data_IF_920520614853
#
_entry.id   IF_920520614853
#
_cell.length_a   1.000
_cell.length_b   1.000
_cell.length_c   1.000
_cell.angle_alpha   90.00
_cell.angle_beta   90.00
_cell.angle_gamma   90.00
#
_symmetry.space_group_name_H-M   'P 1'
#
loop_
_entity.id
_entity.type
_entity.pdbx_description
1 polymer ?
#
# COMPACT_ATOMS: atom_id res chain seq x y z
N UNK A 1 80.38 -22.63 19.45
CA UNK A 1 78.72 -22.00 19.98
C UNK A 1 77.99 -21.54 19.10
N UNK A 2 76.97 -22.56 18.50
CA UNK A 2 76.00 -22.11 17.54
C UNK A 2 74.84 -21.76 18.08
N UNK A 3 74.39 -20.44 17.46
CA UNK A 3 72.99 -20.09 17.91
C UNK A 3 72.14 -20.01 16.02
N UNK A 4 71.06 -21.17 16.81
CA UNK A 4 70.21 -21.29 16.18
C UNK A 4 69.02 -20.14 16.00
N UNK A 5 68.77 -19.33 15.14
CA UNK A 5 67.71 -18.38 14.74
C UNK A 5 65.96 -19.40 14.36
N UNK A 6 65.11 -19.62 15.19
CA UNK A 6 64.13 -19.72 15.01
C UNK A 6 63.48 -18.85 14.06
N UNK A 7 63.22 -18.63 13.19
CA UNK A 7 61.78 -18.06 12.02
C UNK A 7 60.34 -18.46 12.87
N UNK A 8 59.38 -17.79 13.05
CA UNK A 8 58.19 -17.69 13.32
C UNK A 8 57.49 -17.68 12.21
N UNK A 9 57.04 -18.77 11.70
CA UNK A 9 56.17 -18.82 9.91
C UNK A 9 55.00 -18.50 10.80
N UNK A 10 54.71 -17.21 10.11
CA UNK A 10 53.38 -16.16 10.72
C UNK A 10 51.95 -16.48 9.31
N UNK A 11 51.12 -17.98 9.79
CA UNK A 11 50.06 -18.30 9.16
C UNK A 11 49.37 -17.47 9.01
N UNK A 12 48.85 -16.63 7.76
CA UNK A 12 48.02 -15.46 7.11
C UNK A 12 47.00 -16.38 7.01
N UNK A 13 45.97 -16.17 7.88
CA UNK A 13 44.37 -16.86 7.97
C UNK A 13 44.06 -16.03 6.89
N UNK A 14 43.89 -16.14 5.52
CA UNK A 14 42.61 -15.54 4.82
C UNK A 14 41.51 -15.69 4.83
N UNK A 15 40.80 -14.98 5.64
CA UNK A 15 39.59 -15.50 5.46
C UNK A 15 38.76 -15.08 4.40
N UNK A 16 38.41 -16.12 3.60
CA UNK A 16 37.54 -16.08 2.36
C UNK A 16 36.18 -15.42 2.64
N UNK A 17 36.02 -14.02 2.85
CA UNK A 17 34.41 -14.06 2.98
C UNK A 17 33.52 -14.46 1.87
N UNK A 18 32.96 -15.22 1.59
CA UNK A 18 31.93 -15.92 1.14
C UNK A 18 31.00 -15.10 0.93
N UNK A 19 30.50 -14.15 -0.11
CA UNK A 19 29.21 -13.28 -0.46
C UNK A 19 28.10 -14.26 0.29
N UNK A 20 27.63 -14.09 0.97
CA UNK A 20 26.53 -13.99 1.23
C UNK A 20 24.96 -13.85 0.45
N UNK A 21 24.83 -14.82 -0.46
CA UNK A 21 23.95 -13.99 -1.17
C UNK A 21 22.50 -13.11 -0.69
N UNK A 22 22.56 -12.45 -0.51
CA UNK A 22 20.78 -11.81 -0.17
C UNK A 22 19.86 -12.19 -0.62
N UNK A 23 19.22 -13.03 -0.13
CA UNK A 23 18.02 -13.28 -1.17
C UNK A 23 17.03 -12.37 -0.69
N UNK A 24 16.78 -11.21 -1.49
CA UNK A 24 15.47 -10.69 -1.34
C UNK A 24 14.46 -11.77 -0.76
N UNK A 25 13.83 -11.00 0.23
CA UNK A 25 12.42 -11.65 0.64
C UNK A 25 11.09 -11.89 -0.43
N UNK A 26 10.57 -12.76 -0.94
CA UNK A 26 9.10 -12.78 -1.96
C UNK A 26 8.66 -11.99 -1.42
N UNK A 27 7.76 -11.47 -2.57
CA UNK A 27 7.22 -10.37 -2.79
C UNK A 27 5.63 -10.82 -2.18
N UNK A 28 4.61 -10.56 -1.64
CA UNK A 28 3.63 -10.66 -1.10
C UNK A 28 2.63 -11.47 -2.07
N UNK A 29 2.80 -10.85 -3.52
CA UNK A 29 2.01 -11.35 -4.84
C UNK A 29 2.96 -12.81 -5.05
N UNK A 30 3.64 -13.01 -4.77
CA UNK A 30 4.49 -14.37 -4.85
C UNK A 30 4.03 -15.41 -4.46
N UNK A 31 3.53 -15.36 -2.94
CA UNK A 31 3.25 -16.48 -2.18
C UNK A 31 1.71 -16.81 -2.11
N UNK A 32 1.14 -16.33 -3.08
CA UNK A 32 -0.67 -16.46 -3.21
C UNK A 32 -0.93 -16.78 -4.81
N UNK A 33 -1.77 -17.60 -4.78
CA UNK A 33 -2.53 -17.46 -6.10
C UNK A 33 -3.64 -16.40 -6.36
N UNK A 34 -4.39 -16.35 -7.71
CA UNK A 34 -5.16 -15.39 -7.90
C UNK A 34 -6.56 -16.55 -7.49
N UNK A 35 -7.24 -15.48 -6.89
CA UNK A 35 -8.65 -16.48 -6.50
C UNK A 35 -8.58 -17.19 -5.28
N UNK A 36 -7.62 -17.62 -4.78
CA UNK A 36 -7.59 -18.52 -3.45
C UNK A 36 -8.65 -18.02 -2.85
N UNK A 37 -9.48 -19.10 -1.69
CA UNK A 37 -10.11 -19.07 -0.96
C UNK A 37 -9.42 -18.46 0.27
N UNK A 38 -10.25 -17.29 1.26
CA UNK A 38 -9.46 -16.68 1.95
C UNK A 38 -9.90 -17.93 3.40
N UNK A 39 -9.77 -17.95 4.25
CA UNK A 39 -9.50 -19.26 5.37
C UNK A 39 -10.07 -17.95 6.44
N UNK A 40 -11.39 -17.83 6.88
CA UNK A 40 -12.16 -17.31 8.17
C UNK A 40 -12.05 -17.93 9.26
N UNK A 41 -11.72 -19.27 9.45
CA UNK A 41 -11.15 -19.64 10.41
C UNK A 41 -10.20 -19.37 11.29
N UNK A 42 -9.01 -18.52 10.61
CA UNK A 42 -7.78 -18.13 11.03
C UNK A 42 -8.48 -17.47 12.35
N UNK A 43 -7.27 -17.28 13.65
CA UNK A 43 -7.25 -16.77 14.54
C UNK A 43 -7.48 -14.93 14.71
N UNK A 44 -6.80 -14.72 13.21
CA UNK A 44 -6.62 -13.18 12.85
C UNK A 44 -8.17 -13.01 12.64
N UNK A 45 -9.06 -13.62 11.71
CA UNK A 45 -10.52 -13.12 10.88
C UNK A 45 -11.24 -13.61 12.28
N UNK A 46 -11.32 -14.64 13.38
CA UNK A 46 -12.32 -14.60 14.24
C UNK A 46 -12.18 -13.65 15.48
N UNK A 47 -10.71 -13.21 15.89
CA UNK A 47 -10.72 -11.59 16.32
C UNK A 47 -11.31 -10.61 15.75
N UNK A 48 -11.26 -9.93 14.52
CA UNK A 48 -12.06 -9.14 14.02
C UNK A 48 -13.39 -9.53 14.02
N UNK A 49 -14.14 -10.98 13.59
CA UNK A 49 -15.18 -11.14 13.83
C UNK A 49 -16.00 -10.51 15.41
N UNK A 50 -15.10 -11.12 16.55
CA UNK A 50 -15.56 -10.99 17.68
C UNK A 50 -15.52 -9.06 18.03
N UNK A 51 -14.69 -8.82 17.28
CA UNK A 51 -14.19 -6.66 17.70
C UNK A 51 -15.60 -6.50 16.78
N UNK A 52 -16.24 -7.00 15.44
CA UNK A 52 -17.18 -5.95 14.72
C UNK A 52 -18.16 -6.26 15.63
N UNK A 53 -18.74 -7.42 16.08
CA UNK A 53 -19.79 -7.82 17.00
C UNK A 53 -20.16 -7.38 17.98
N UNK A 54 -18.78 -6.96 18.76
CA UNK A 54 -18.59 -6.00 20.18
C UNK A 54 -18.67 -4.65 20.32
N UNK A 55 -18.10 -3.94 19.36
CA UNK A 55 -18.00 -2.58 19.03
C UNK A 55 -19.40 -2.33 17.94
N UNK A 56 -19.21 -2.64 17.33
CA UNK A 56 -19.56 -2.07 15.79
C UNK A 56 -20.90 -2.99 15.55
N UNK A 57 -21.64 -3.68 16.36
CA UNK A 57 -23.08 -4.23 16.58
C UNK A 57 -23.21 -5.00 15.34
N UNK A 58 -21.98 -5.42 14.66
CA UNK A 58 -22.88 -6.83 13.59
C UNK A 58 -22.79 -8.14 13.91
N UNK A 59 -24.20 -8.71 12.93
CA UNK A 59 -24.71 -9.66 13.30
C UNK A 59 -23.98 -11.15 12.83
N UNK A 60 -23.75 -12.03 13.52
CA UNK A 60 -23.49 -13.73 12.53
C UNK A 60 -24.17 -13.84 10.96
N UNK A 61 -25.34 -12.93 10.60
CA UNK A 61 -25.61 -13.44 9.52
C UNK A 61 -24.90 -11.64 8.66
N UNK A 62 -25.11 -10.94 9.13
CA UNK A 62 -24.06 -9.89 8.50
C UNK A 62 -22.23 -9.66 8.03
N UNK A 63 -21.65 -10.53 9.08
CA UNK A 63 -20.76 -11.30 8.71
C UNK A 63 -20.82 -12.20 7.92
N UNK A 64 -21.62 -13.56 8.06
CA UNK A 64 -21.75 -14.54 6.82
C UNK A 64 -21.78 -13.89 5.64
N UNK A 65 -22.74 -12.93 5.22
CA UNK A 65 -23.19 -12.29 4.06
C UNK A 65 -22.00 -11.23 3.46
N UNK A 66 -21.29 -10.77 4.27
CA UNK A 66 -20.22 -10.00 3.82
C UNK A 66 -18.76 -10.71 3.13
N UNK A 67 -18.79 -11.87 4.30
CA UNK A 67 -16.93 -12.68 4.04
C UNK A 67 -17.07 -13.98 3.42
N UNK A 68 -18.57 -14.62 3.53
CA UNK A 68 -18.24 -15.59 2.45
C UNK A 68 -17.86 -15.53 1.21
N UNK A 69 -17.26 -16.56 0.63
CA UNK A 69 -16.77 -16.49 -0.81
C UNK A 69 -15.80 -15.37 -1.20
N UNK A 70 -15.43 -14.79 -0.40
CA UNK A 70 -14.29 -13.85 -0.55
C UNK A 70 -12.86 -14.60 -1.07
N UNK A 71 -12.11 -13.57 -1.55
CA UNK A 71 -10.74 -14.51 -2.10
C UNK A 71 -9.89 -13.25 -2.85
N UNK A 72 -8.57 -13.85 -2.12
CA UNK A 72 -7.50 -13.11 -2.89
C UNK A 72 -8.06 -12.49 -3.89
N UNK A 73 -7.37 -11.52 -4.67
CA UNK A 73 -6.55 -10.59 -5.23
C UNK A 73 -5.29 -10.63 -5.42
N UNK A 74 -4.72 -11.51 -6.19
CA UNK A 74 -2.88 -11.45 -6.39
C UNK A 74 -2.93 -9.76 -7.39
N UNK A 75 -3.73 -9.37 -7.90
CA UNK A 75 -3.41 -7.76 -8.00
C UNK A 75 -3.34 -6.68 -7.52
N UNK A 76 -3.81 -7.07 -6.51
CA UNK A 76 -4.35 -6.04 -5.13
C UNK A 76 -2.37 -6.05 -4.74
N UNK A 77 -2.00 -6.97 -4.41
CA UNK A 77 -0.81 -7.40 -3.64
C UNK A 77 0.62 -7.18 -4.87
N UNK A 78 0.30 -7.43 -6.14
CA UNK A 78 1.20 -7.18 -7.07
C UNK A 78 1.39 -5.21 -7.15
N UNK A 79 0.16 -4.78 -6.48
CA UNK A 79 -0.03 -3.08 -6.91
C UNK A 79 0.81 -2.27 -5.66
N UNK A 80 0.83 -3.00 -4.32
CA UNK A 80 1.17 -2.68 -3.05
C UNK A 80 2.99 -3.02 -2.90
N UNK A 81 2.99 -4.29 -3.75
CA UNK A 81 4.67 -4.16 -3.90
C UNK A 81 5.11 -3.02 -5.16
N UNK A 82 4.08 -2.30 -6.17
CA UNK A 82 4.46 -1.77 -6.71
C UNK A 82 4.63 -0.10 -6.63
N UNK A 83 5.18 0.28 -5.54
CA UNK A 83 5.17 1.42 -4.86
C UNK A 83 5.50 2.51 -6.04
N UNK A 84 4.78 3.38 -6.20
CA UNK A 84 4.98 4.20 -7.26
C UNK A 84 5.64 5.42 -6.48
N UNK A 85 4.88 5.59 -5.38
CA UNK A 85 5.11 6.37 -4.64
C UNK A 85 7.32 6.69 -4.21
N UNK A 86 7.58 5.75 -3.92
CA UNK A 86 9.17 5.59 -4.13
C UNK A 86 10.27 6.06 -5.58
N UNK A 87 9.04 6.34 -6.20
CA UNK A 87 10.21 6.91 -7.24
C UNK A 87 10.46 8.18 -7.24
N UNK A 88 11.21 8.78 -8.09
CA UNK A 88 11.66 9.92 -7.64
C UNK A 88 10.77 11.39 -7.73
N UNK A 89 10.46 12.25 -7.31
CA UNK A 89 9.42 13.48 -7.50
C UNK A 89 9.55 13.57 -8.94
N UNK A 90 10.40 13.84 -9.37
CA UNK A 90 10.38 14.31 -10.67
C UNK A 90 10.03 13.24 -11.86
N UNK A 91 9.78 12.07 -11.98
CA UNK A 91 8.70 11.37 -12.30
C UNK A 91 7.58 10.60 -12.00
N UNK A 92 7.59 11.37 -10.50
CA UNK A 92 5.61 11.08 -9.96
C UNK A 92 5.08 12.28 -10.92
N UNK A 93 5.63 13.34 -10.17
CA UNK A 93 4.65 14.87 -10.47
C UNK A 93 3.95 14.98 -11.65
N UNK A 94 4.87 14.34 -12.70
CA UNK A 94 4.44 14.46 -14.02
C UNK A 94 2.66 13.83 -14.83
N UNK A 95 2.78 12.79 -13.42
CA UNK A 95 1.72 11.60 -13.74
C UNK A 95 0.37 12.67 -13.19
N UNK A 96 0.65 13.43 -12.44
CA UNK A 96 -0.84 14.31 -12.30
C UNK A 96 -0.47 15.12 -12.26
N UNK A 97 0.43 16.52 -12.58
CA UNK A 97 0.91 18.00 -12.96
C UNK A 97 0.59 17.58 -14.26
N UNK A 98 -0.23 17.35 -14.77
CA UNK A 98 -0.70 17.68 -16.79
C UNK A 98 -1.57 18.81 -16.83
N UNK A 99 -1.38 19.58 -18.15
CA UNK A 99 -2.15 20.94 -18.12
C UNK A 99 -3.76 20.75 -18.04
N UNK A 100 -4.19 19.64 -18.50
CA UNK A 100 -5.36 18.75 -18.25
C UNK A 100 -5.76 19.14 -17.40
N UNK A 101 -5.21 18.26 -15.99
CA UNK A 101 -5.54 18.34 -14.81
C UNK A 101 -5.51 19.73 -13.96
N UNK A 102 -4.85 20.45 -14.38
CA UNK A 102 -4.89 21.84 -13.98
C UNK A 102 -5.74 22.66 -14.60
N UNK A 103 -6.07 22.99 -15.65
CA UNK A 103 -7.48 23.44 -16.58
C UNK A 103 -8.96 23.16 -15.48
N UNK A 104 -8.74 21.85 -15.57
CA UNK A 104 -10.06 21.19 -14.95
C UNK A 104 -10.40 21.48 -13.80
N UNK A 105 -8.90 21.18 -12.78
CA UNK A 105 -8.87 22.31 -11.39
C UNK A 105 -9.09 23.34 -11.31
N UNK A 106 -9.11 24.55 -12.22
CA UNK A 106 -9.21 25.93 -12.13
C UNK A 106 -10.81 25.90 -12.29
N UNK A 107 -11.43 24.78 -12.96
CA UNK A 107 -12.76 25.01 -13.67
C UNK A 107 -13.35 24.29 -12.22
N UNK A 108 -13.33 23.55 -11.65
CA UNK A 108 -13.75 23.24 -10.53
C UNK A 108 -13.58 24.23 -9.30
N UNK A 109 -13.17 24.82 -9.18
CA UNK A 109 -12.61 25.66 -8.04
C UNK A 109 -13.34 26.87 -8.22
N UNK A 110 -14.06 27.34 -9.93
CA UNK A 110 -15.12 28.22 -10.01
C UNK A 110 -16.21 28.14 -10.14
N UNK A 111 -16.71 26.49 -10.29
CA UNK A 111 -18.15 25.67 -10.29
C UNK A 111 -18.58 25.62 -8.91
N UNK A 112 -17.48 25.42 -7.78
CA UNK A 112 -17.32 24.80 -6.26
C UNK A 112 -17.46 25.94 -5.70
N UNK A 113 -16.68 27.12 -5.71
CA UNK A 113 -16.36 28.64 -5.10
C UNK A 113 -17.52 28.47 -3.82
N UNK A 114 -18.76 28.62 -3.64
CA UNK A 114 -19.40 28.87 -2.54
C UNK A 114 -19.11 27.98 -1.55
N UNK A 115 -19.18 26.67 -1.63
CA UNK A 115 -19.03 25.44 -0.89
C UNK A 115 -17.59 25.88 -0.28
N UNK A 116 -16.33 25.83 -1.41
CA UNK A 116 -15.14 25.63 -1.12
C UNK A 116 -14.67 26.94 -0.41
N UNK A 117 -15.71 28.66 -0.41
CA UNK A 117 -15.03 29.05 0.54
C UNK A 117 -15.65 28.86 1.74
N UNK A 118 -16.86 28.67 1.72
CA UNK A 118 -17.45 28.17 3.33
C UNK A 118 -16.89 26.67 4.32
N UNK A 119 -15.96 25.94 3.16
CA UNK A 119 -14.99 24.80 3.72
C UNK A 119 -13.38 25.65 4.20
N UNK A 120 -13.48 26.79 3.93
CA UNK A 120 -11.69 27.52 4.29
C UNK A 120 -12.44 28.10 5.36
N UNK A 121 -13.39 28.96 5.63
CA UNK A 121 -13.65 29.60 6.90
C UNK A 121 -14.07 29.02 8.01
N UNK A 122 -14.56 27.61 7.44
CA UNK A 122 -15.42 27.03 9.05
C UNK A 122 -14.17 26.15 9.49
N UNK A 123 -13.91 25.46 8.68
CA UNK A 123 -12.74 24.35 8.78
C UNK A 123 -11.14 24.77 8.62
N UNK A 124 -10.54 25.80 8.17
CA UNK A 124 -9.24 26.50 7.45
C UNK A 124 -8.65 25.69 6.61
N UNK A 125 -9.41 24.82 5.97
CA UNK A 125 -8.39 24.05 5.15
C UNK A 125 -8.60 25.02 3.52
N UNK A 126 -7.23 25.48 2.99
CA UNK A 126 -7.56 25.87 1.69
C UNK A 126 -8.30 25.44 0.91
N UNK A 127 -8.97 26.15 -0.06
CA UNK A 127 -9.69 25.19 -1.39
C UNK A 127 -9.10 24.48 -2.40
N UNK A 128 -7.90 25.15 -2.56
CA UNK A 128 -6.54 24.26 -3.60
C UNK A 128 -6.48 23.77 -3.24
N UNK A 129 -6.39 23.09 -1.76
CA UNK A 129 -5.64 21.79 -1.37
C UNK A 129 -6.85 20.81 -1.61
N UNK A 130 -7.84 21.06 -1.72
CA UNK A 130 -9.27 20.10 -1.45
C UNK A 130 -9.39 19.86 -2.88
N UNK A 131 -9.22 20.90 -3.25
CA UNK A 131 -9.33 20.70 -5.53
C UNK A 131 -8.17 19.70 -5.97
N UNK A 132 -6.83 20.25 -5.21
CA UNK A 132 -5.84 19.28 -5.68
C UNK A 132 -5.72 17.79 -5.40
N UNK A 133 -6.17 17.43 -3.74
CA UNK A 133 -6.58 16.04 -3.41
C UNK A 133 -7.96 15.47 -4.01
N UNK A 134 -9.00 16.10 -4.45
CA UNK A 134 -9.56 15.37 -5.36
C UNK A 134 -9.28 14.87 -7.03
N UNK A 135 -8.82 16.15 -7.24
CA UNK A 135 -8.58 15.93 -8.44
C UNK A 135 -7.22 14.53 -8.64
N UNK A 136 -6.20 14.26 -7.92
CA UNK A 136 -4.80 13.01 -7.45
C UNK A 136 -6.05 12.04 -7.39
N UNK A 137 -6.89 12.28 -6.43
CA UNK A 137 -7.83 10.59 -5.74
C UNK A 137 -8.53 10.42 -7.17
N UNK A 138 -9.48 11.24 -7.73
CA UNK A 138 -10.28 10.30 -8.59
C UNK A 138 -10.37 11.49 -9.48
N UNK A 139 -9.53 11.97 -10.37
CA UNK A 139 -9.68 12.87 -11.09
C UNK A 139 -10.75 13.95 -11.58
N UNK A 140 -11.39 14.60 -10.47
CA UNK A 140 -12.66 15.26 -10.00
C UNK A 140 -13.46 14.48 -10.80
N UNK A 141 -13.99 13.06 -9.93
CA UNK A 141 -15.21 12.43 -10.05
C UNK A 141 -15.55 11.17 -11.11
N UNK A 142 -13.94 11.39 -12.00
CA UNK A 142 -14.29 10.72 -13.21
C UNK A 142 -13.81 9.25 -13.05
N UNK A 143 -13.01 9.35 -12.23
CA UNK A 143 -12.37 7.98 -11.77
C UNK A 143 -12.41 7.58 -10.57
N UNK A 144 -13.14 6.53 -10.28
CA UNK A 144 -13.67 6.02 -9.11
C UNK A 144 -13.28 4.78 -8.37
N UNK A 145 -12.50 4.50 -9.62
CA UNK A 145 -11.22 2.86 -9.31
C UNK A 145 -12.57 1.74 -9.61
N UNK A 146 -11.83 0.84 -9.97
CA UNK A 146 -12.65 -0.69 -10.56
C UNK A 146 -12.11 -1.46 -9.34
N UNK A 147 -11.76 -1.38 -8.38
CA UNK A 147 -11.27 -2.44 -7.18
C UNK A 147 -13.16 -2.83 -6.30
N UNK A 148 -13.26 -3.79 -5.87
CA UNK A 148 -14.10 -3.75 -4.73
C UNK A 148 -12.86 -3.68 -3.87
N UNK A 149 -13.65 -2.76 -3.13
CA UNK A 149 -13.03 -2.34 -1.62
C UNK A 149 -13.00 -3.86 -0.90
N UNK A 150 -14.31 -4.69 -0.48
CA UNK A 150 -14.22 -5.78 0.67
C UNK A 150 -13.37 -6.76 0.42
N UNK A 151 -13.41 -6.98 -1.27
CA UNK A 151 -12.29 -8.06 -1.64
C UNK A 151 -10.92 -7.18 -1.16
N UNK A 152 -10.68 -6.12 -1.50
CA UNK A 152 -9.33 -5.37 -1.92
C UNK A 152 -8.88 -5.58 -0.18
N UNK A 153 -9.54 -4.79 0.70
CA UNK A 153 -9.57 -4.98 2.18
C UNK A 153 -9.08 -6.58 3.14
N UNK A 154 -10.15 -7.47 2.28
CA UNK A 154 -9.71 -8.80 2.73
C UNK A 154 -8.31 -9.48 2.12
N UNK A 155 -7.63 -9.24 0.84
CA UNK A 155 -6.92 -9.75 0.51
C UNK A 155 -5.58 -9.23 1.43
N UNK A 156 -5.28 -7.81 1.62
CA UNK A 156 -4.34 -7.14 2.49
C UNK A 156 -4.26 -7.91 3.71
N UNK A 157 -5.48 -7.75 4.05
CA UNK A 157 -5.72 -8.46 5.66
C UNK A 157 -5.17 -9.73 5.42
N UNK A 158 -5.41 -10.58 4.69
CA UNK A 158 -4.87 -12.08 4.51
C UNK A 158 -3.62 -12.11 4.52
N UNK A 159 -2.86 -11.39 3.48
CA UNK A 159 -1.56 -11.66 3.10
C UNK A 159 -0.35 -10.54 4.46
#
# INVERSE_FOLDING_TARGET
>A
MNRFFLLPALFLLLHQAVPQAVFAAPLAADLVEDGQAINLNQEKYQRLFRELKAEHNFSDSELRELFSGQTISKRVLELMDKQWEAKPYHEYAPLFLTRQNIETGRRMLAEHREILDRIEQEIGVDREIVIAIWGIETRYGTNQGSFNVLRTLNTLFDA
#
